data_IF_685504356709
#
_entry.id   IF_685504356709
#
_cell.length_a   1.000
_cell.length_b   1.000
_cell.length_c   1.000
_cell.angle_alpha   90.00
_cell.angle_beta   90.00
_cell.angle_gamma   90.00
#
_symmetry.space_group_name_H-M   'P 1'
#
loop_
_entity.id
_entity.type
_entity.pdbx_description
1 polymer ?
#
# COMPACT_ATOMS: atom_id res chain seq x y z
N UNK A 1 10.81 -15.33 -7.84
CA UNK A 1 10.55 -16.41 -7.86
C UNK A 1 10.74 -17.80 -6.94
N UNK A 2 10.31 -18.63 -7.47
CA UNK A 2 11.24 -20.30 -6.42
C UNK A 2 11.96 -20.74 -7.62
N UNK A 3 12.99 -20.69 -7.22
CA UNK A 3 13.96 -21.10 -8.34
C UNK A 3 14.33 -22.67 -8.24
N UNK A 4 13.62 -23.39 -7.14
CA UNK A 4 13.54 -24.88 -7.04
C UNK A 4 12.18 -25.48 -7.03
N UNK A 5 11.74 -24.86 -8.48
CA UNK A 5 10.30 -25.24 -9.00
C UNK A 5 10.48 -26.11 -10.14
N UNK A 6 9.57 -26.54 -10.97
CA UNK A 6 9.72 -27.57 -12.54
C UNK A 6 9.17 -26.06 -13.33
N UNK A 7 8.94 -26.84 -14.81
CA UNK A 7 9.02 -25.74 -15.80
C UNK A 7 7.47 -25.41 -15.43
N UNK A 8 6.74 -25.84 -14.44
CA UNK A 8 5.07 -24.92 -14.60
C UNK A 8 5.19 -23.78 -13.79
N UNK A 9 6.29 -22.89 -13.50
CA UNK A 9 6.75 -21.71 -13.00
C UNK A 9 5.33 -20.61 -12.74
N UNK A 10 4.73 -20.43 -11.66
CA UNK A 10 3.92 -18.99 -12.40
C UNK A 10 4.73 -17.89 -12.73
N UNK A 11 4.17 -17.31 -13.57
CA UNK A 11 4.66 -15.63 -13.86
C UNK A 11 4.55 -14.86 -12.95
N UNK A 12 6.16 -14.39 -12.23
CA UNK A 12 6.29 -13.50 -11.56
C UNK A 12 5.67 -12.44 -11.41
N UNK A 13 5.21 -11.64 -12.24
CA UNK A 13 4.49 -10.50 -12.30
C UNK A 13 3.12 -10.66 -12.48
N UNK A 14 2.77 -12.23 -12.79
CA UNK A 14 1.02 -12.18 -12.68
C UNK A 14 -0.04 -11.14 -12.00
N UNK A 15 -0.96 -10.74 -12.85
CA UNK A 15 -2.21 -10.01 -12.09
C UNK A 15 -2.89 -11.21 -11.23
N UNK A 16 -2.98 -10.86 -10.03
CA UNK A 16 -3.51 -11.62 -8.65
C UNK A 16 -4.29 -10.72 -8.23
N UNK A 17 -6.66 -11.53 -8.31
CA UNK A 17 -7.07 -11.14 -8.21
C UNK A 17 -7.46 -10.89 -6.49
N UNK A 18 -7.66 -9.72 -6.05
CA UNK A 18 -8.17 -9.66 -4.66
C UNK A 18 -8.98 -9.71 -4.03
N UNK A 19 -9.61 -10.64 -2.82
CA UNK A 19 -10.59 -10.71 -2.50
C UNK A 19 -11.05 -9.67 -1.38
N UNK A 20 -12.45 -9.31 -2.02
CA UNK A 20 -12.68 -8.23 -1.11
C UNK A 20 -14.55 -7.94 -0.93
N UNK A 21 -14.84 -7.37 0.37
CA UNK A 21 -16.22 -7.25 -0.28
C UNK A 21 -16.94 -6.33 -0.89
N UNK A 22 -18.35 -6.90 -1.29
CA UNK A 22 -19.05 -5.81 -2.48
C UNK A 22 -18.94 -4.57 -1.98
N UNK A 23 -19.37 -3.98 -1.01
CA UNK A 23 -19.28 -2.55 -0.08
C UNK A 23 -17.92 -2.14 -0.38
N UNK A 24 -16.41 -2.82 -0.20
CA UNK A 24 -15.68 -2.01 -0.38
C UNK A 24 -15.10 -2.06 -1.45
N UNK A 25 -15.28 -2.70 -2.20
CA UNK A 25 -15.25 -2.85 -3.81
C UNK A 25 -15.81 -1.65 -4.48
N UNK A 26 -16.65 -0.90 -4.45
CA UNK A 26 -17.66 -0.23 -4.72
C UNK A 26 -17.17 1.08 -4.33
N UNK A 27 -16.77 1.54 -2.57
CA UNK A 27 -16.42 2.33 -1.86
C UNK A 27 -15.04 2.60 -2.83
N UNK A 28 -14.02 1.25 -2.74
CA UNK A 28 -12.45 1.66 -3.56
C UNK A 28 -12.87 2.48 -5.14
N UNK A 29 -13.81 1.64 -5.36
CA UNK A 29 -13.93 2.38 -6.83
C UNK A 29 -14.41 3.23 -7.25
N UNK A 30 -15.17 3.97 -6.25
CA UNK A 30 -15.90 5.41 -6.14
C UNK A 30 -14.54 6.29 -6.13
N UNK A 31 -13.60 5.98 -5.21
CA UNK A 31 -12.73 6.25 -4.25
C UNK A 31 -10.96 7.30 -5.96
N UNK A 32 -11.40 6.32 -6.17
CA UNK A 32 -10.32 6.07 -7.24
C UNK A 32 -10.86 7.31 -8.42
N UNK A 33 -12.05 6.77 -8.84
CA UNK A 33 -12.76 7.02 -10.13
C UNK A 33 -12.93 9.05 -9.90
N UNK A 34 -13.46 9.29 -8.66
CA UNK A 34 -13.84 10.47 -8.20
C UNK A 34 -12.69 11.40 -7.89
N UNK A 35 -11.78 10.92 -7.12
CA UNK A 35 -11.06 12.11 -6.32
C UNK A 35 -9.24 11.92 -6.91
N UNK A 36 -8.96 11.00 -7.84
CA UNK A 36 -7.73 10.82 -8.84
C UNK A 36 -6.86 9.92 -7.21
N UNK A 37 -7.26 9.26 -6.30
CA UNK A 37 -6.75 8.29 -5.77
C UNK A 37 -6.25 7.52 -6.17
N UNK A 38 -4.95 6.69 -5.70
CA UNK A 38 -4.58 5.19 -6.11
C UNK A 38 -4.07 4.29 -5.11
N UNK A 39 -4.68 2.97 -5.44
CA UNK A 39 -4.60 1.90 -4.65
C UNK A 39 -3.29 1.65 -4.37
N UNK A 40 -2.21 1.17 -3.48
CA UNK A 40 -1.16 0.97 -3.12
C UNK A 40 -1.04 0.05 -1.86
N UNK A 41 -0.40 -0.92 -1.98
CA UNK A 41 -0.20 -2.03 -0.69
C UNK A 41 0.59 -1.47 0.17
N UNK A 42 0.31 -1.58 1.82
CA UNK A 42 1.36 -1.26 2.47
C UNK A 42 2.10 -2.36 2.88
N UNK A 43 1.53 -3.54 3.00
CA UNK A 43 1.83 -4.64 3.71
C UNK A 43 1.26 -6.28 3.45
N UNK A 44 1.95 -6.96 3.44
CA UNK A 44 1.67 -8.94 3.05
C UNK A 44 2.04 -9.09 4.28
N UNK A 45 1.02 -9.93 5.09
CA UNK A 45 0.83 -10.56 6.11
C UNK A 45 0.76 -12.13 5.63
N UNK A 46 0.68 -13.28 6.60
CA UNK A 46 0.38 -14.43 6.81
C UNK A 46 -1.12 -14.10 7.76
N UNK A 47 -1.86 -14.19 7.49
CA UNK A 47 -2.99 -14.33 9.01
C UNK A 47 -2.80 -16.00 9.55
N UNK A 48 -3.48 -15.85 10.93
CA UNK A 48 -3.69 -17.46 11.57
C UNK A 48 -4.11 -18.22 10.66
N UNK A 49 -4.97 -18.60 10.03
CA UNK A 49 -4.84 -19.75 9.32
C UNK A 49 -4.25 -19.87 8.11
N UNK A 50 -3.16 -19.07 7.92
CA UNK A 50 -2.11 -19.42 6.61
C UNK A 50 -1.77 -18.62 5.36
N UNK A 51 -3.27 -17.59 5.32
CA UNK A 51 -3.37 -17.05 4.06
C UNK A 51 -2.48 -15.89 4.36
N UNK A 52 -1.77 -15.80 2.70
CA UNK A 52 -1.29 -14.54 2.74
C UNK A 52 -2.14 -13.27 2.29
N UNK A 53 -2.65 -12.35 3.47
CA UNK A 53 -3.19 -11.15 3.30
C UNK A 53 -2.60 -9.59 2.76
N UNK A 54 -2.98 -8.58 1.86
CA UNK A 54 -2.44 -7.25 1.51
C UNK A 54 -3.38 -6.55 2.38
N UNK A 55 -2.58 -5.12 3.06
CA UNK A 55 -2.68 -4.53 3.37
C UNK A 55 -3.05 -3.17 2.05
N UNK A 56 -3.66 -3.04 1.74
CA UNK A 56 -3.95 -2.12 1.04
C UNK A 56 -4.46 -0.83 1.80
N UNK A 57 -3.55 0.82 0.71
CA UNK A 57 -4.22 1.67 1.28
C UNK A 57 -4.64 2.69 0.08
N UNK A 58 -5.80 3.82 -0.06
CA UNK A 58 -5.81 4.86 -1.05
C UNK A 58 -4.87 6.17 -0.84
N UNK A 59 -3.70 6.07 -1.86
CA UNK A 59 -2.70 7.52 -2.28
C UNK A 59 -3.29 8.57 -2.87
N UNK A 60 -2.97 9.79 -2.36
CA UNK A 60 -2.43 10.38 -3.57
C UNK A 60 -0.93 11.01 -4.24
N UNK A 61 -0.54 10.55 -5.24
CA UNK A 61 0.86 11.19 -5.65
C UNK A 61 1.12 12.45 -5.28
N UNK A 62 2.40 12.60 -4.17
CA UNK A 62 2.70 13.77 -3.80
C UNK A 62 3.15 14.41 -5.26
N UNK A 63 2.94 16.17 -5.44
CA UNK A 63 2.79 16.80 -6.26
C UNK A 63 4.44 17.41 -6.20
N UNK A 64 4.80 17.51 -7.60
CA UNK A 64 6.51 17.89 -7.67
C UNK A 64 6.77 18.85 -7.02
N UNK A 65 5.79 20.23 -7.46
CA UNK A 65 6.85 21.27 -6.84
C UNK A 65 7.18 21.66 -5.11
N UNK A 66 7.78 22.34 -4.70
CA UNK A 66 8.81 23.13 -3.98
C UNK A 66 8.23 21.83 -2.77
N UNK A 67 9.26 21.25 -2.39
CA UNK A 67 9.17 20.36 -1.23
C UNK A 67 9.68 20.72 0.14
N UNK A 68 10.42 22.14 0.00
CA UNK A 68 11.22 22.51 1.14
C UNK A 68 10.12 22.23 2.79
N UNK A 69 9.18 23.20 2.96
CA UNK A 69 8.56 23.32 3.80
C UNK A 69 8.00 21.76 4.02
N UNK A 70 7.32 20.93 3.48
CA UNK A 70 6.93 19.70 3.56
C UNK A 70 8.12 18.57 4.07
N UNK A 71 9.33 19.13 3.43
CA UNK A 71 10.49 18.01 4.23
C UNK A 71 10.35 18.40 5.63
N UNK A 72 10.78 19.93 6.06
CA UNK A 72 10.79 20.08 7.55
C UNK A 72 9.50 20.11 8.13
N UNK A 73 8.57 19.67 7.95
CA UNK A 73 7.52 19.47 8.81
C UNK A 73 7.55 17.98 8.89
N UNK A 74 8.17 17.49 7.97
CA UNK A 74 7.99 15.91 8.22
C UNK A 74 9.12 15.66 9.56
N UNK A 75 10.00 15.93 8.93
CA UNK A 75 11.26 16.02 9.72
C UNK A 75 11.30 16.72 11.68
N UNK A 76 10.58 17.83 11.59
CA UNK A 76 9.90 18.27 12.88
C UNK A 76 8.99 16.95 13.69
N UNK A 77 8.07 16.72 13.06
CA UNK A 77 7.37 16.07 13.27
C UNK A 77 8.17 14.27 14.24
N UNK A 78 9.15 13.71 12.93
CA UNK A 78 9.61 12.65 13.46
C UNK A 78 10.39 13.17 14.39
N UNK A 79 11.64 14.28 14.41
CA UNK A 79 11.83 14.72 15.66
C UNK A 79 10.96 15.01 17.33
N UNK A 80 10.23 15.31 17.33
CA UNK A 80 9.47 15.53 18.38
C UNK A 80 8.81 14.03 18.78
N UNK A 81 8.25 13.40 17.97
CA UNK A 81 7.81 11.91 18.04
C UNK A 81 8.70 11.06 19.09
N UNK A 82 9.87 11.42 18.58
CA UNK A 82 11.03 11.03 19.28
C UNK A 82 11.46 12.03 20.95
N UNK A 83 11.45 12.66 20.62
CA UNK A 83 11.45 13.52 22.46
C UNK A 83 10.28 13.30 22.99
N UNK A 84 9.51 13.39 22.69
CA UNK A 84 8.06 12.46 23.40
C UNK A 84 7.79 11.58 24.24
N UNK A 85 9.18 10.53 23.50
CA UNK A 85 8.92 8.83 23.79
C UNK A 85 10.59 8.78 24.97
N UNK A 86 10.98 9.51 25.07
CA UNK A 86 12.01 9.71 26.57
C UNK A 86 11.46 10.83 27.52
#
# INVERSE_FOLDING_TARGET
>A
EYEFGNHYNHKTKSQRKLLLNKKELKKLNKDVKNSGLTIVPLKVFINEKGFAKILISLAKGKKTYDKRQVIKDRENKIQLDRIKKI
#
